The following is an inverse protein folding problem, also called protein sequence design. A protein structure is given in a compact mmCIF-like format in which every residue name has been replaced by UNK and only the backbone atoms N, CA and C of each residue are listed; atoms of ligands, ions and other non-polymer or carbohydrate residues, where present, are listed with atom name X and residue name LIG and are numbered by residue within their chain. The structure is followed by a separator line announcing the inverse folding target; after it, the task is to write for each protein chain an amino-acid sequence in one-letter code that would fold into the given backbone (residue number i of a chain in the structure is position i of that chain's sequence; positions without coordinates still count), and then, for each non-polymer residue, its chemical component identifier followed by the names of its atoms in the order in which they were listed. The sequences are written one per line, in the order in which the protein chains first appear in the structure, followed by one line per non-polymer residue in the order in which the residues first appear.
data_IF_687234055556
#
_entry.id   IF_687234055556
#
_cell.length_a   1.000
_cell.length_b   1.000
_cell.length_c   1.000
_cell.angle_alpha   90.00
_cell.angle_beta   90.00
_cell.angle_gamma   90.00
#
_symmetry.space_group_name_H-M   'P 1'
#
loop_
_entity.id
_entity.type
_entity.pdbx_description
1 polymer ?
#
# COMPACT_ATOMS: atom_id res chain seq x y z
N UNK A 1 -7.11 -12.93 5.34
CA UNK A 1 -6.72 -13.71 4.13
C UNK A 1 -6.86 -13.19 2.86
N UNK A 2 -7.59 -13.10 2.49
CA UNK A 2 -7.80 -12.26 0.70
C UNK A 2 -7.08 -10.61 0.85
N UNK A 3 -7.72 -10.15 1.78
CA UNK A 3 -7.30 -8.55 2.17
C UNK A 3 -5.74 -8.33 2.44
N UNK A 4 -5.35 -9.77 3.19
CA UNK A 4 -3.50 -9.26 3.55
C UNK A 4 -2.81 -9.63 2.31
N UNK A 5 -3.27 -10.99 1.56
CA UNK A 5 -2.29 -11.27 -0.06
C UNK A 5 -2.41 -10.01 -0.69
N UNK A 6 -3.50 -9.65 -0.85
CA UNK A 6 -4.10 -8.75 -1.75
C UNK A 6 -3.22 -7.04 -1.55
N UNK A 7 -3.40 -6.80 -0.32
CA UNK A 7 -1.87 -5.54 0.23
C UNK A 7 -0.79 -6.08 0.06
N UNK A 8 -0.30 -7.74 0.29
CA UNK A 8 1.65 -7.76 0.41
C UNK A 8 1.55 -7.90 -0.99
N UNK A 9 0.64 -8.56 -1.96
CA UNK A 9 0.83 -8.65 -3.02
C UNK A 9 1.24 -6.77 -3.99
N UNK A 10 0.09 -6.44 -3.76
CA UNK A 10 0.15 -4.58 -4.02
C UNK A 10 1.72 -3.97 -4.10
N UNK A 11 2.00 -4.18 -2.63
CA UNK A 11 3.24 -3.36 -2.58
C UNK A 11 4.27 -4.36 -3.41
N UNK A 12 4.52 -5.55 -3.12
CA UNK A 12 5.46 -6.38 -4.13
C UNK A 12 5.39 -5.76 -5.25
N UNK A 13 4.37 -5.40 -6.25
CA UNK A 13 4.24 -4.60 -7.97
C UNK A 13 4.63 -3.79 -7.26
N UNK A 14 4.62 -2.56 -6.39
CA UNK A 14 5.16 -1.36 -6.25
C UNK A 14 6.62 -1.38 -6.43
N UNK A 15 7.31 -2.45 -5.46
CA UNK A 15 8.73 -2.43 -5.67
C UNK A 15 8.95 -3.33 -6.31
N UNK A 16 8.53 -4.15 -7.48
CA UNK A 16 9.07 -4.77 -8.70
C UNK A 16 8.87 -3.74 -9.96
N UNK A 17 8.25 -2.57 -9.35
CA UNK A 17 7.83 -1.36 -10.63
C UNK A 17 8.65 -0.37 -10.21
N UNK A 18 9.53 -0.56 -9.26
CA UNK A 18 10.35 0.17 -8.46
C UNK A 18 9.83 2.28 -8.58
N UNK A 19 8.67 1.82 -8.14
CA UNK A 19 7.80 3.42 -7.88
C UNK A 19 7.99 3.13 -6.28
N UNK A 20 7.87 1.92 -5.58
CA UNK A 20 8.04 1.68 -4.21
C UNK A 20 6.48 2.33 -3.57
N UNK A 21 6.26 2.17 -2.13
CA UNK A 21 5.38 1.98 -1.69
C UNK A 21 4.83 3.75 -1.68
N UNK A 22 3.46 4.17 -1.44
CA UNK A 22 2.88 5.33 -1.56
C UNK A 22 3.10 5.90 0.80
N UNK A 23 3.63 6.70 0.53
CA UNK A 23 3.87 7.00 1.76
C UNK A 23 2.54 8.42 2.27
N UNK A 24 2.44 8.60 3.76
CA UNK A 24 1.43 9.37 4.43
C UNK A 24 2.39 10.52 3.76
N UNK A 25 3.11 11.46 3.62
CA UNK A 25 4.04 12.57 3.28
C UNK A 25 3.01 13.02 1.88
N UNK A 26 2.38 12.42 1.44
CA UNK A 26 1.21 12.71 0.41
C UNK A 26 1.92 12.79 -1.07
N UNK A 27 3.08 12.79 -1.42
CA UNK A 27 3.49 12.95 -2.73
C UNK A 27 2.63 12.19 -3.81
N UNK A 28 2.49 10.69 -3.03
CA UNK A 28 1.97 9.97 -4.02
C UNK A 28 0.48 11.05 -4.66
N UNK A 29 -0.68 11.49 -4.26
CA UNK A 29 -1.63 11.48 -3.52
C UNK A 29 -1.71 13.14 -4.83
N UNK A 30 -0.62 13.76 -5.55
CA UNK A 30 -0.53 14.39 -6.49
C UNK A 30 -0.01 13.71 -7.28
N UNK A 31 0.91 13.53 -7.94
CA UNK A 31 1.92 12.98 -8.62
C UNK A 31 1.08 11.65 -9.53
N UNK A 32 0.67 10.85 -8.65
CA UNK A 32 -0.27 9.45 -9.08
C UNK A 32 -1.06 9.95 -10.03
N UNK A 33 -1.16 9.53 -11.32
CA UNK A 33 -2.19 9.49 -12.59
C UNK A 33 -3.52 9.26 -12.32
N UNK A 34 -3.71 8.56 -11.63
CA UNK A 34 -4.97 7.86 -10.64
C UNK A 34 -5.28 8.75 -9.70
N UNK A 35 -4.89 10.07 -9.17
CA UNK A 35 -5.60 10.78 -8.17
C UNK A 35 -5.93 10.34 -7.24
N UNK A 36 -5.37 9.34 -6.30
CA UNK A 36 -5.62 8.74 -5.48
C UNK A 36 -5.49 9.62 -3.97
N UNK A 37 -6.83 8.99 -3.31
CA UNK A 37 -6.82 9.74 -1.85
C UNK A 37 -5.73 10.05 -0.54
N UNK A 38 -5.74 10.49 -0.29
CA UNK A 38 -4.67 10.19 1.33
C UNK A 38 -5.35 9.16 2.41
N UNK A 39 -6.58 9.09 1.95
CA UNK A 39 -7.83 8.10 2.64
C UNK A 39 -7.57 7.11 2.51
N UNK A 40 -7.28 6.63 0.93
CA UNK A 40 -6.72 5.24 0.26
C UNK A 40 -5.46 5.06 0.91
N UNK A 41 -4.32 5.69 0.43
CA UNK A 41 -2.95 5.56 1.00
C UNK A 41 -2.76 4.88 2.49
N UNK A 42 -3.78 6.00 3.11
CA UNK A 42 -3.84 5.41 4.88
C UNK A 42 -4.33 4.09 5.36
N UNK A 43 -5.21 3.40 4.41
CA UNK A 43 -6.19 2.22 4.59
C UNK A 43 -5.07 1.16 3.92
N UNK A 44 -4.17 1.63 2.80
CA UNK A 44 -3.18 0.49 2.37
C UNK A 44 -2.02 0.17 3.39
N UNK A 45 -2.42 1.43 3.62
CA UNK A 45 -0.55 1.37 4.48
C UNK A 45 -0.95 0.85 5.67
N UNK A 46 -2.46 0.57 6.37
CA UNK A 46 -2.59 -0.10 7.68
C UNK A 46 -3.01 -1.28 7.43
N UNK A 47 -3.56 -1.47 6.30
CA UNK A 47 -4.00 -3.12 5.98
C UNK A 47 -2.33 -3.61 5.91
N UNK A 48 -1.24 -3.21 5.29
CA UNK A 48 0.13 -3.48 4.91
C UNK A 48 0.98 -3.32 6.12
N UNK A 49 1.14 -2.45 6.94
CA UNK A 49 1.41 -2.94 8.45
C UNK A 49 0.65 -3.78 8.89
N UNK A 50 -0.61 -4.11 9.16
CA UNK A 50 -1.39 -5.52 9.82
C UNK A 50 -0.99 -6.83 9.40
N UNK A 51 -0.53 -6.71 8.14
CA UNK A 51 -0.59 -7.82 7.18
C UNK A 51 0.94 -8.42 7.62
N UNK A 52 1.85 -7.24 7.54
CA UNK A 52 3.10 -7.77 7.80
C UNK A 52 4.09 -8.12 9.36
N UNK A 53 2.89 -7.04 10.44
CA UNK A 53 3.03 -7.38 12.06
C UNK A 53 2.25 -9.02 12.50
N UNK A 54 1.20 -9.43 11.82
CA UNK A 54 0.07 -9.99 12.13
C UNK A 54 0.60 -11.38 11.98
N UNK A 55 0.81 -12.37 13.09
CA UNK A 55 1.59 -13.87 13.24
C UNK A 55 0.53 -14.90 12.44
N UNK A 56 -0.74 -14.58 11.59
CA UNK A 56 -1.54 -15.54 11.21
C UNK A 56 -1.08 -15.84 10.05
N UNK A 57 -0.50 -17.01 10.40
CA UNK A 57 -0.13 -18.32 9.25
C UNK A 57 -1.04 -18.86 8.21
#
# INVERSE_FOLDING_TARGET
VEAEERVQNMVKQMDLEEFGNCSNVGACSMECPKDISLDNIARMNREYMSATVSSRK
#
